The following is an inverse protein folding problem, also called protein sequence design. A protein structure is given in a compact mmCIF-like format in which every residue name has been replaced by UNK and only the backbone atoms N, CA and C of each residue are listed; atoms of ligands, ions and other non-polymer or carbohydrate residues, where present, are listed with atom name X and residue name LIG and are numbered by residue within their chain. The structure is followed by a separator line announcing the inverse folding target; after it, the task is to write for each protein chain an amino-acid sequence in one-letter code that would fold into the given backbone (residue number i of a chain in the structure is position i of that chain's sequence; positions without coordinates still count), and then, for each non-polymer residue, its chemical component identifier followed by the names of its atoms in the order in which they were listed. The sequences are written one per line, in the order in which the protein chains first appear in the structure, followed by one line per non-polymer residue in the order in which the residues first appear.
data_IF_256066990117
#
_entry.id   IF_256066990117
#
_cell.length_a   1.000
_cell.length_b   1.000
_cell.length_c   1.000
_cell.angle_alpha   90.00
_cell.angle_beta   90.00
_cell.angle_gamma   90.00
#
_symmetry.space_group_name_H-M   'P 1'
#
loop_
_entity.id
_entity.type
_entity.pdbx_description
1 polymer ?
#
# COMPACT_ATOMS: atom_id res chain seq x y z
N UNK A 1 -30.64 4.98 -32.73
CA UNK A 1 -29.36 5.22 -33.03
C UNK A 1 -29.24 6.86 -31.93
N UNK A 2 -27.83 7.13 -31.61
CA UNK A 2 -27.68 8.27 -30.73
C UNK A 2 -28.03 7.98 -29.23
N UNK A 3 -27.01 7.41 -28.40
CA UNK A 3 -26.70 7.61 -27.27
C UNK A 3 -25.05 7.37 -26.95
N UNK A 4 -24.74 6.24 -27.80
CA UNK A 4 -22.96 5.97 -27.42
C UNK A 4 -21.95 7.07 -27.80
N UNK A 5 -22.54 8.21 -28.82
CA UNK A 5 -21.54 9.03 -29.40
C UNK A 5 -21.08 10.21 -28.13
N UNK A 6 -21.82 10.37 -27.72
CA UNK A 6 -21.72 11.54 -26.36
C UNK A 6 -20.54 11.06 -25.46
N UNK A 7 -20.59 9.69 -24.77
CA UNK A 7 -19.72 8.85 -24.18
C UNK A 7 -18.15 8.78 -24.33
N UNK A 8 -17.96 8.45 -25.65
CA UNK A 8 -16.64 8.36 -26.58
C UNK A 8 -16.03 9.78 -26.61
N UNK A 9 -16.65 10.97 -26.80
CA UNK A 9 -16.14 12.45 -26.95
C UNK A 9 -15.84 12.66 -25.88
N UNK A 10 -16.77 12.10 -24.60
CA UNK A 10 -16.13 12.62 -23.33
C UNK A 10 -14.46 12.37 -22.78
N UNK A 11 -14.77 10.79 -23.09
CA UNK A 11 -13.68 9.94 -22.71
C UNK A 11 -12.56 10.15 -23.32
N UNK A 12 -12.33 10.89 -24.84
CA UNK A 12 -11.29 11.37 -25.60
C UNK A 12 -10.56 12.80 -25.21
N UNK A 13 -11.50 13.42 -25.31
CA UNK A 13 -11.49 14.60 -24.76
C UNK A 13 -10.76 14.84 -22.97
N UNK A 14 -11.10 13.95 -22.02
CA UNK A 14 -10.52 13.60 -20.62
C UNK A 14 -8.99 12.92 -21.02
N UNK A 15 -8.57 12.12 -21.99
CA UNK A 15 -7.56 11.13 -22.24
C UNK A 15 -6.29 12.14 -22.88
N UNK A 16 -6.87 13.31 -23.32
CA UNK A 16 -6.26 14.03 -24.35
C UNK A 16 -5.79 15.45 -23.06
N UNK A 17 -6.30 15.67 -22.39
CA UNK A 17 -6.29 16.58 -21.05
C UNK A 17 -5.17 15.52 -20.53
N UNK A 18 -5.45 14.72 -19.99
CA UNK A 18 -4.12 13.93 -19.24
C UNK A 18 -3.07 13.94 -19.57
N UNK A 19 -3.14 13.47 -20.93
CA UNK A 19 -1.62 13.54 -21.87
C UNK A 19 -0.93 14.88 -21.64
N UNK A 20 -1.61 15.76 -22.26
CA UNK A 20 -1.14 16.88 -22.44
C UNK A 20 -0.71 17.49 -20.93
N UNK A 21 -1.35 17.20 -19.75
CA UNK A 21 -0.60 17.64 -18.34
C UNK A 21 0.33 16.78 -17.56
N UNK A 22 0.68 15.12 -18.50
CA UNK A 22 1.38 14.36 -17.48
C UNK A 22 2.64 14.70 -18.80
N UNK A 23 2.65 15.02 -20.16
CA UNK A 23 3.53 15.64 -20.78
C UNK A 23 3.90 16.81 -20.57
N UNK A 24 3.40 17.79 -20.11
CA UNK A 24 4.14 18.57 -19.65
C UNK A 24 5.11 18.35 -18.19
N UNK A 25 4.32 17.14 -17.15
CA UNK A 25 5.20 17.41 -15.98
C UNK A 25 6.73 16.41 -16.63
N UNK A 26 6.25 15.73 -17.53
CA UNK A 26 7.69 14.90 -18.32
C UNK A 26 8.75 15.32 -19.24
N UNK A 27 8.48 17.39 -19.19
CA UNK A 27 9.07 18.22 -20.10
C UNK A 27 11.10 17.65 -19.63
N UNK A 28 11.62 17.99 -20.83
CA UNK A 28 13.14 17.39 -20.68
C UNK A 28 13.48 16.18 -20.67
N UNK A 29 12.25 15.08 -20.44
CA UNK A 29 12.47 13.76 -20.03
C UNK A 29 13.06 13.32 -21.79
N UNK A 30 13.74 12.01 -21.76
CA UNK A 30 14.00 11.52 -23.03
C UNK A 30 12.96 10.88 -23.86
N UNK A 31 12.82 10.78 -25.70
CA UNK A 31 12.17 10.42 -25.86
C UNK A 31 11.32 9.40 -25.84
N UNK A 32 11.69 7.93 -25.12
CA UNK A 32 11.04 6.77 -25.22
C UNK A 32 10.07 7.31 -24.36
N UNK A 33 10.15 8.14 -22.84
CA UNK A 33 9.39 8.46 -21.95
C UNK A 33 8.14 8.99 -22.33
N UNK A 34 7.71 10.37 -23.42
CA UNK A 34 7.67 10.80 -23.86
C UNK A 34 6.31 10.18 -24.92
N UNK A 35 7.20 9.37 -25.79
CA UNK A 35 6.84 8.50 -26.64
C UNK A 35 5.16 7.58 -25.66
N UNK A 36 5.74 6.76 -24.64
CA UNK A 36 4.89 6.11 -23.68
C UNK A 36 3.60 7.07 -23.33
N UNK A 37 3.91 8.20 -22.87
CA UNK A 37 2.29 9.23 -22.73
C UNK A 37 1.93 9.30 -23.57
N UNK A 38 2.76 9.70 -24.83
CA UNK A 38 1.67 10.57 -25.86
C UNK A 38 1.11 9.31 -26.64
N UNK A 39 1.97 7.88 -26.85
CA UNK A 39 0.92 7.36 -27.33
C UNK A 39 0.00 6.03 -26.00
N UNK A 40 -0.27 6.89 -24.77
CA UNK A 40 -1.15 6.07 -24.17
C UNK A 40 -2.32 6.05 -24.58
N UNK A 41 -3.34 4.66 -24.66
CA UNK A 41 -4.96 5.04 -24.83
C UNK A 41 -5.45 5.00 -24.07
N UNK A 42 -4.97 4.47 -22.56
CA UNK A 42 -6.17 4.82 -21.63
C UNK A 42 -5.06 5.29 -20.43
N UNK A 43 -5.41 6.20 -19.33
CA UNK A 43 -4.46 6.64 -18.54
C UNK A 43 -5.60 6.90 -17.42
N UNK A 44 -5.19 6.28 -16.30
CA UNK A 44 -5.96 6.34 -14.81
C UNK A 44 -4.86 7.18 -13.93
N UNK A 45 -5.88 7.91 -13.03
CA UNK A 45 -4.80 8.93 -11.97
C UNK A 45 -5.61 8.02 -10.93
N UNK A 46 -4.21 7.73 -10.26
CA UNK A 46 -4.80 6.81 -8.66
C UNK A 46 -4.26 8.39 -7.99
N UNK A 47 -4.40 8.41 -6.76
CA UNK A 47 -4.39 8.99 -5.97
C UNK A 47 -3.74 8.17 -4.23
N UNK A 48 -2.48 8.63 -4.07
CA UNK A 48 -1.33 7.77 -3.01
C UNK A 48 -1.73 8.50 -2.02
N UNK A 49 -2.82 8.09 -0.89
CA UNK A 49 -2.95 8.02 0.28
C UNK A 49 -1.97 6.96 1.21
N UNK A 50 -1.62 7.42 2.40
CA UNK A 50 -0.83 6.99 3.28
C UNK A 50 -0.98 6.99 4.78
N UNK A 51 -0.60 6.62 6.08
CA UNK A 51 -0.91 7.22 7.36
C UNK A 51 0.48 6.57 7.86
N UNK A 52 0.58 7.25 9.22
CA UNK A 52 1.47 6.49 10.32
C UNK A 52 0.90 5.15 10.78
N UNK A 53 2.17 4.15 10.94
CA UNK A 53 2.00 2.69 11.16
C UNK A 53 0.93 3.13 12.48
N UNK A 54 -0.06 2.15 12.77
CA UNK A 54 -0.51 1.59 13.61
C UNK A 54 0.47 1.51 14.99
N UNK A 55 0.39 2.46 16.46
CA UNK A 55 0.90 2.56 17.45
C UNK A 55 0.86 0.57 18.48
N UNK A 56 1.73 0.16 18.85
CA UNK A 56 2.16 -1.05 18.87
C UNK A 56 0.93 -1.73 19.60
N UNK A 57 0.27 -0.32 20.86
CA UNK A 57 -0.76 -0.67 21.79
C UNK A 57 -2.15 -1.14 20.64
N UNK A 58 -2.51 -0.36 19.57
CA UNK A 58 -3.61 -0.73 19.01
C UNK A 58 -3.37 -1.44 17.86
N UNK A 59 -2.13 -2.38 17.97
CA UNK A 59 -2.60 -3.43 16.94
C UNK A 59 -3.58 -4.55 17.36
N UNK A 60 -4.11 -4.67 18.62
CA UNK A 60 -4.67 -6.00 19.02
C UNK A 60 -6.13 -5.21 19.95
N UNK A 61 -7.26 -5.53 19.70
CA UNK A 61 -8.44 -4.92 20.52
C UNK A 61 -8.33 -5.11 21.90
N UNK A 62 -9.01 -3.83 22.83
CA UNK A 62 -8.92 -4.22 24.23
C UNK A 62 -9.11 -5.58 24.50
N UNK A 63 -10.01 -6.36 24.05
CA UNK A 63 -10.57 -7.40 23.87
C UNK A 63 -9.61 -8.30 24.34
N UNK A 64 -8.54 -8.42 23.17
CA UNK A 64 -7.42 -9.26 22.91
C UNK A 64 -8.35 -10.59 21.38
N UNK A 65 -9.01 -10.67 20.97
CA UNK A 65 -10.23 -11.18 19.80
C UNK A 65 -9.64 -10.91 19.00
N UNK A 66 -9.32 -9.83 18.52
CA UNK A 66 -8.85 -9.58 17.06
C UNK A 66 -7.66 -8.25 16.79
N UNK A 67 -6.39 -8.47 15.63
CA UNK A 67 -5.69 -8.25 15.50
C UNK A 67 -5.61 -7.36 13.97
N UNK A 68 -5.08 -6.69 13.88
CA UNK A 68 -4.88 -5.69 12.48
C UNK A 68 -3.50 -6.36 12.27
N UNK A 69 -3.41 -6.73 10.96
CA UNK A 69 -2.86 -7.26 10.01
C UNK A 69 -2.58 -6.30 8.64
N UNK A 70 -1.50 -6.14 7.99
CA UNK A 70 -1.31 -5.42 6.04
C UNK A 70 -1.94 -4.17 6.47
N UNK A 71 -2.24 -3.65 5.56
CA UNK A 71 -2.55 -2.00 5.62
C UNK A 71 -3.11 -1.49 6.63
N UNK A 72 -3.83 -2.68 7.41
CA UNK A 72 -4.96 -2.34 8.00
C UNK A 72 -3.79 -1.73 9.70
N UNK A 73 -2.88 -2.76 9.88
CA UNK A 73 -1.46 -2.36 10.81
C UNK A 73 -0.63 -1.09 10.14
N UNK A 74 0.20 -1.45 9.03
CA UNK A 74 0.87 -1.12 8.36
C UNK A 74 1.31 -0.87 6.72
N UNK A 75 0.59 0.60 6.53
CA UNK A 75 -0.12 0.98 5.49
C UNK A 75 1.76 1.54 4.68
N UNK A 76 1.93 1.02 3.87
CA UNK A 76 3.02 0.82 3.24
C UNK A 76 2.97 2.15 1.77
N UNK A 77 3.92 3.09 1.66
CA UNK A 77 4.07 3.75 -0.05
C UNK A 77 4.45 2.58 -0.68
N UNK A 78 3.85 2.45 -1.80
CA UNK A 78 4.20 1.94 -3.05
C UNK A 78 5.46 1.86 -3.61
N UNK A 79 6.47 2.76 -3.24
CA UNK A 79 7.83 3.03 -3.97
C UNK A 79 8.66 1.49 -3.37
N UNK A 80 8.66 0.79 -2.17
CA UNK A 80 9.24 -0.34 -1.93
C UNK A 80 8.24 -1.51 -2.89
N UNK A 81 7.18 -1.23 -3.16
CA UNK A 81 6.67 -2.77 -3.36
C UNK A 81 6.52 -3.33 -2.46
N UNK A 82 6.82 -3.69 -1.42
CA UNK A 82 6.45 -4.82 0.02
C UNK A 82 5.26 -4.60 0.88
N UNK A 83 4.54 -3.37 0.18
CA UNK A 83 3.25 -3.70 1.20
C UNK A 83 2.70 -5.56 1.11
N UNK A 84 2.11 -5.88 0.14
CA UNK A 84 1.39 -7.32 0.11
C UNK A 84 2.95 -8.34 0.32
N UNK A 85 3.74 -8.18 0.53
CA UNK A 85 4.82 -9.17 0.75
C UNK A 85 4.78 -9.28 2.34
N UNK A 86 4.83 -7.75 3.40
CA UNK A 86 4.73 -7.72 4.55
C UNK A 86 3.12 -8.35 5.27
N UNK A 87 2.04 -8.22 4.23
CA UNK A 87 0.66 -8.31 4.61
C UNK A 87 0.94 -10.27 4.63
N UNK A 88 1.63 -11.11 3.29
CA UNK A 88 1.61 -12.34 3.78
C UNK A 88 2.85 -12.57 4.74
N UNK A 89 3.96 -12.20 5.15
CA UNK A 89 4.60 -12.59 6.21
C UNK A 89 3.98 -12.71 7.62
N UNK A 90 2.75 -11.21 7.85
CA UNK A 90 1.44 -11.26 8.50
C UNK A 90 1.03 -12.52 9.09
N UNK A 91 0.89 -13.19 7.61
CA UNK A 91 -0.55 -13.94 7.56
C UNK A 91 0.40 -15.60 8.13
N UNK A 92 1.58 -15.44 7.62
CA UNK A 92 2.27 -16.40 7.90
C UNK A 92 2.78 -17.00 9.74
N UNK A 93 2.84 -15.78 9.95
CA UNK A 93 3.12 -15.63 11.50
C UNK A 93 1.65 -15.77 12.20
N UNK A 94 1.01 -15.27 11.95
CA UNK A 94 -0.74 -15.57 12.89
C UNK A 94 -0.84 -17.35 12.39
N UNK A 95 -0.99 -17.71 11.34
CA UNK A 95 -1.02 -19.37 11.07
C UNK A 95 0.19 -20.15 12.21
N UNK A 96 1.27 -20.11 12.10
CA UNK A 96 2.10 -20.39 13.19
C UNK A 96 1.87 -20.28 14.91
N UNK A 97 0.82 -19.16 14.92
CA UNK A 97 1.02 -18.63 16.35
C UNK A 97 -0.26 -18.48 16.91
N UNK A 98 -1.84 -19.23 16.23
CA UNK A 98 -2.74 -19.17 16.66
C UNK A 98 -2.82 -20.67 16.30
N UNK A 99 -3.70 -21.11 17.63
CA UNK A 99 -4.09 -22.35 18.12
C UNK A 99 -5.13 -23.07 16.90
N UNK A 100 -4.71 -24.28 16.75
CA UNK A 100 -5.65 -25.14 16.04
C UNK A 100 -7.09 -25.08 16.23
N UNK A 101 -8.13 -24.51 15.33
CA UNK A 101 -9.17 -24.77 15.81
C UNK A 101 -9.96 -25.49 14.61
N UNK A 102 -9.49 -26.27 13.79
CA UNK A 102 -9.98 -27.12 12.41
C UNK A 102 -10.58 -28.42 13.52
N UNK A 103 -10.22 -28.78 14.16
CA UNK A 103 -11.01 -30.35 15.41
C UNK A 103 -11.68 -29.50 16.24
N UNK A 104 -12.88 -29.37 15.84
CA UNK A 104 -14.25 -29.90 16.57
C UNK A 104 -14.13 -31.39 17.92
N UNK A 105 -13.82 -30.81 19.08
CA UNK A 105 -13.91 -31.81 19.99
C UNK A 105 -14.05 -30.79 21.22
N UNK A 106 -15.52 -31.94 21.89
CA UNK A 106 -16.62 -30.34 22.61
C UNK A 106 -15.64 -29.82 23.79
N UNK A 107 -14.02 -30.06 24.09
CA UNK A 107 -13.79 -29.50 25.06
C UNK A 107 -13.27 -28.66 24.79
N UNK A 108 -13.01 -27.40 23.59
CA UNK A 108 -12.77 -26.27 22.77
C UNK A 108 -12.85 -25.05 23.93
N UNK A 109 -13.60 -24.63 24.71
CA UNK A 109 -13.79 -23.46 25.95
C UNK A 109 -12.55 -22.59 25.99
N UNK A 110 -10.90 -23.92 26.33
CA UNK A 110 -10.28 -22.89 26.48
C UNK A 110 -9.07 -22.62 24.91
N UNK A 111 -9.20 -23.03 24.18
CA UNK A 111 -8.81 -22.74 23.02
C UNK A 111 -9.44 -21.09 22.34
N UNK A 112 -10.31 -20.72 22.46
CA UNK A 112 -10.90 -19.73 22.72
C UNK A 112 -11.31 -18.66 23.65
N UNK A 113 -10.33 -19.17 24.35
CA UNK A 113 -10.05 -18.01 25.57
C UNK A 113 -9.08 -16.96 25.47
N UNK A 114 -9.84 -15.84 25.72
CA UNK A 114 -9.34 -14.55 25.31
C UNK A 114 -7.83 -14.69 25.83
N UNK A 115 -7.25 -15.00 26.57
CA UNK A 115 -6.14 -15.25 27.27
C UNK A 115 -4.86 -15.55 26.42
N UNK A 116 -5.78 -16.66 25.68
CA UNK A 116 -4.51 -17.92 24.46
C UNK A 116 -4.62 -17.06 23.47
N UNK A 117 -5.67 -16.53 23.04
CA UNK A 117 -5.88 -15.45 21.41
C UNK A 117 -5.08 -14.34 22.00
N UNK A 118 -4.74 -13.23 23.35
CA UNK A 118 -3.80 -12.82 23.55
C UNK A 118 -2.47 -12.69 23.46
N UNK A 119 -2.48 -13.81 24.06
CA UNK A 119 -0.52 -14.29 24.25
C UNK A 119 -0.50 -14.59 22.74
N UNK A 120 -0.91 -14.67 21.96
CA UNK A 120 -0.61 -15.24 20.52
C UNK A 120 -0.48 -14.10 19.68
N UNK A 121 -1.47 -13.10 19.75
CA UNK A 121 -1.28 -11.83 18.98
C UNK A 121 -0.35 -10.99 19.40
N UNK A 122 -0.09 -10.85 20.94
CA UNK A 122 1.17 -10.25 21.74
C UNK A 122 2.01 -10.72 20.99
N UNK A 123 2.82 -11.91 20.83
CA UNK A 123 3.89 -12.54 20.16
C UNK A 123 3.80 -12.00 18.98
N UNK A 124 2.44 -12.05 18.20
CA UNK A 124 2.82 -11.82 16.72
C UNK A 124 3.41 -10.13 16.93
N UNK A 125 2.91 -9.49 17.66
CA UNK A 125 2.89 -7.83 17.19
C UNK A 125 4.36 -7.81 18.11
N UNK A 126 4.79 -8.41 18.67
CA UNK A 126 6.26 -8.37 18.40
C UNK A 126 7.36 -8.92 17.77
N UNK A 127 6.99 -9.81 17.29
CA UNK A 127 7.63 -10.00 15.53
C UNK A 127 7.46 -9.23 14.55
N UNK A 128 6.42 -8.36 14.67
CA UNK A 128 5.40 -7.32 13.16
C UNK A 128 6.00 -6.22 13.40
N UNK A 129 6.03 -5.56 14.88
CA UNK A 129 5.33 -4.23 15.07
C UNK A 129 6.71 -3.27 14.48
N UNK A 130 7.78 -3.75 14.50
CA UNK A 130 9.45 -2.99 14.42
C UNK A 130 9.49 -3.13 12.94
N UNK A 131 9.45 -3.95 12.83
CA UNK A 131 10.06 -4.82 10.92
C UNK A 131 9.56 -4.02 10.13
N UNK A 132 7.79 -3.95 10.43
CA UNK A 132 6.80 -3.15 9.14
C UNK A 132 6.78 -1.85 9.67
N UNK A 133 6.83 -0.99 10.41
CA UNK A 133 6.95 0.57 11.08
C UNK A 133 8.84 0.95 10.05
N UNK A 134 9.94 -0.01 10.73
CA UNK A 134 11.09 0.67 9.81
C UNK A 134 10.63 0.36 8.36
N UNK A 135 10.20 -0.68 7.86
CA UNK A 135 10.00 -1.17 5.96
C UNK A 135 9.11 0.52 5.41
N UNK A 136 8.04 0.58 6.53
CA UNK A 136 7.09 1.68 6.09
C UNK A 136 7.92 3.28 5.88
N UNK A 137 8.87 4.01 7.52
CA UNK A 137 9.41 4.79 7.08
C UNK A 137 9.94 4.77 5.95
N UNK A 138 10.98 4.09 5.57
CA UNK A 138 11.65 3.58 4.64
C UNK A 138 10.85 3.90 2.87
N UNK A 139 9.83 3.38 3.14
CA UNK A 139 9.53 3.30 1.49
C UNK A 139 8.66 4.82 1.28
N UNK A 140 8.20 5.63 2.65
CA UNK A 140 7.72 7.15 2.70
C UNK A 140 9.10 7.76 2.56
N UNK A 141 10.43 7.86 3.16
CA UNK A 141 11.42 8.15 2.64
C UNK A 141 11.95 8.15 1.31
N UNK A 142 11.70 6.81 0.46
CA UNK A 142 12.42 6.97 -0.90
C UNK A 142 11.46 7.98 -1.66
N UNK A 143 9.70 8.03 -1.35
CA UNK A 143 8.96 9.09 -1.90
C UNK A 143 8.94 9.78 -2.17
N UNK A 144 9.72 10.11 -0.79
CA UNK A 144 9.94 11.85 -0.51
C UNK A 144 11.40 12.09 -1.24
N UNK A 145 12.47 11.84 -1.45
CA UNK A 145 13.62 11.85 -1.94
C UNK A 145 13.41 11.35 -3.56
N UNK A 146 12.70 10.46 -4.19
CA UNK A 146 12.54 10.19 -5.67
C UNK A 146 11.98 11.56 -5.84
N UNK A 147 10.64 11.96 -5.19
CA UNK A 147 10.15 13.57 -5.61
C UNK A 147 11.26 14.25 -5.35
N UNK A 148 11.73 14.74 -4.65
CA UNK A 148 12.78 15.85 -3.94
C UNK A 148 13.71 16.18 -5.26
N UNK A 149 14.58 15.03 -5.64
CA UNK A 149 15.62 15.12 -6.85
C UNK A 149 15.14 15.82 -8.11
N UNK A 150 13.92 15.47 -8.22
CA UNK A 150 13.24 15.98 -9.57
C UNK A 150 13.13 17.48 -9.49
N UNK A 151 12.93 17.94 -8.51
CA UNK A 151 12.83 19.55 -8.24
C UNK A 151 14.08 20.04 -8.44
N UNK A 152 15.32 19.69 -7.93
CA UNK A 152 16.48 20.00 -8.16
C UNK A 152 17.18 19.96 -9.55
N UNK A 153 17.25 18.33 -9.82
CA UNK A 153 17.66 17.88 -10.91
C UNK A 153 17.17 18.32 -12.24
N UNK A 154 16.31 18.91 -12.39
CA UNK A 154 15.48 19.42 -13.77
C UNK A 154 15.85 21.22 -13.78
N UNK A 155 16.55 21.94 -12.04
CA UNK A 155 16.73 23.40 -12.31
C UNK A 155 18.02 23.30 -12.79
N UNK A 156 18.99 21.57 -12.88
CA UNK A 156 19.96 22.02 -12.81
C UNK A 156 20.92 21.65 -14.34
N UNK A 157 19.79 20.84 -15.54
CA UNK A 157 20.02 20.45 -16.52
C UNK A 157 19.07 21.26 -17.43
N UNK A 158 19.76 22.25 -17.98
CA UNK A 158 19.36 22.92 -18.96
C UNK A 158 20.75 23.07 -19.73
N UNK A 159 21.25 22.27 -20.73
CA UNK A 159 22.14 22.73 -21.81
C UNK A 159 21.16 23.29 -22.71
#
# INVERSE_FOLDING_TARGET
MSKNSRLGRHSSRLLNSLKHALLAQVEGWDEPVRNLVGNAERIIRYYLFDRPTLDREFWVNKQGRSVFIGDAAHPTSPHFGQGANQAAEDAWWLAELLPDFTRGSEENEERHDEVVLRKAFDKFVNQRSERTSTLVRSARWLGRVGLYVRRSVLSGMRC
#
